data_IF_735180124244
#
_entry.id   IF_735180124244
#
_cell.length_a   1.000
_cell.length_b   1.000
_cell.length_c   1.000
_cell.angle_alpha   90.00
_cell.angle_beta   90.00
_cell.angle_gamma   90.00
#
_symmetry.space_group_name_H-M   'P 1'
#
loop_
_entity.id
_entity.type
_entity.pdbx_description
1 polymer ?
#
# COMPACT_ATOMS: atom_id res chain seq x y z
N UNK A 1 -18.02 4.21 2.93
CA UNK A 1 -17.57 3.38 3.80
C UNK A 1 -18.55 1.56 3.44
N UNK A 2 -18.57 0.67 3.59
CA UNK A 2 -19.51 -0.64 3.87
C UNK A 2 -20.55 0.01 4.83
N UNK A 3 -21.77 0.10 4.13
CA UNK A 3 -23.14 0.13 4.63
C UNK A 3 -23.35 -1.38 5.44
N UNK A 4 -22.72 -2.31 5.08
CA UNK A 4 -22.87 -3.80 6.06
C UNK A 4 -21.97 -3.43 7.47
N UNK A 5 -21.04 -2.78 7.45
CA UNK A 5 -20.08 -2.66 8.27
C UNK A 5 -20.66 -1.74 9.54
N UNK A 6 -21.25 -0.47 8.80
CA UNK A 6 -21.83 0.49 9.85
C UNK A 6 -23.32 0.27 10.32
N UNK A 7 -23.74 -0.79 9.89
CA UNK A 7 -25.21 -1.40 10.95
C UNK A 7 -24.79 -2.24 11.60
N UNK A 8 -23.75 -3.11 11.68
CA UNK A 8 -22.81 -3.95 12.12
C UNK A 8 -22.39 -3.74 13.75
N UNK A 9 -21.71 -2.39 13.54
CA UNK A 9 -21.01 -1.43 14.51
C UNK A 9 -22.38 -0.43 15.41
N UNK A 10 -23.61 -0.12 14.25
CA UNK A 10 -24.67 0.21 15.03
C UNK A 10 -25.06 -0.54 16.03
N UNK A 11 -25.80 -1.79 15.58
CA UNK A 11 -26.09 -3.04 16.77
C UNK A 11 -25.52 -3.29 17.24
N UNK A 12 -23.92 -3.63 17.30
CA UNK A 12 -23.07 -3.78 18.61
C UNK A 12 -23.15 -2.93 19.52
N UNK A 13 -22.47 -1.30 19.18
CA UNK A 13 -22.47 -0.11 20.25
C UNK A 13 -24.09 0.47 21.15
N UNK A 14 -24.76 0.67 20.42
CA UNK A 14 -26.48 0.98 20.64
C UNK A 14 -26.94 -0.17 21.56
N UNK A 15 -26.61 -1.62 21.46
CA UNK A 15 -27.20 -2.61 21.90
C UNK A 15 -28.35 -2.52 21.97
N UNK A 16 -28.53 -2.59 20.20
CA UNK A 16 -30.17 -2.58 19.94
C UNK A 16 -30.62 -3.48 18.90
N UNK A 17 -31.56 -4.28 18.93
CA UNK A 17 -32.32 -4.74 17.65
C UNK A 17 -32.25 -4.00 16.31
N UNK A 18 -32.12 -4.97 15.46
CA UNK A 18 -32.46 -4.19 13.81
C UNK A 18 -34.31 -3.54 13.86
N UNK A 19 -35.09 -3.96 15.02
CA UNK A 19 -35.99 -3.37 15.00
C UNK A 19 -36.02 -1.73 15.24
N UNK A 20 -35.08 -2.06 16.42
CA UNK A 20 -34.98 -0.50 17.36
C UNK A 20 -34.39 0.25 16.61
N UNK A 21 -32.96 0.21 16.03
CA UNK A 21 -32.28 0.75 14.90
C UNK A 21 -32.82 1.33 13.96
N UNK A 22 -34.28 0.24 13.24
CA UNK A 22 -35.25 1.10 12.25
C UNK A 22 -36.20 1.97 12.93
N UNK A 23 -36.72 1.78 13.90
CA UNK A 23 -37.24 2.97 14.64
C UNK A 23 -36.82 4.42 15.12
N UNK A 24 -35.71 3.93 15.29
CA UNK A 24 -34.39 5.25 15.35
C UNK A 24 -34.17 5.98 14.18
N UNK A 25 -34.33 5.40 12.97
CA UNK A 25 -34.05 5.83 11.87
C UNK A 25 -35.05 6.33 11.07
N UNK A 26 -36.29 5.78 11.48
CA UNK A 26 -37.62 6.25 10.89
C UNK A 26 -37.43 5.37 9.71
N UNK A 27 -36.49 4.38 9.15
CA UNK A 27 -36.83 3.48 8.45
C UNK A 27 -37.43 1.70 8.45
N UNK A 28 -37.98 1.60 7.40
CA UNK A 28 -38.33 -0.17 7.84
C UNK A 28 -37.04 -1.14 8.33
N UNK A 29 -37.37 -2.00 8.94
CA UNK A 29 -36.30 -3.27 9.63
C UNK A 29 -35.74 -3.89 8.33
N UNK A 30 -36.77 -3.80 7.28
CA UNK A 30 -36.07 -4.50 5.76
C UNK A 30 -34.71 -3.53 5.41
N UNK A 31 -35.05 -2.17 5.64
CA UNK A 31 -34.19 -1.51 4.49
C UNK A 31 -32.91 -1.75 5.74
N UNK A 32 -32.92 -1.97 6.73
CA UNK A 32 -31.63 -2.32 7.69
C UNK A 32 -31.02 -3.76 7.07
N UNK A 33 -32.06 -4.85 7.04
CA UNK A 33 -31.68 -6.17 6.26
C UNK A 33 -30.56 -5.96 5.38
N UNK A 34 -31.06 -5.04 4.50
CA UNK A 34 -30.57 -4.63 2.92
C UNK A 34 -29.79 -4.02 3.22
N UNK A 35 -28.96 -3.10 4.07
CA UNK A 35 -27.54 -2.31 4.25
C UNK A 35 -27.13 -3.88 4.80
N UNK A 36 -27.50 -4.27 5.45
CA UNK A 36 -26.42 -5.17 6.48
C UNK A 36 -25.87 -6.54 5.05
N UNK A 37 -26.46 -6.66 3.87
CA UNK A 37 -26.23 -7.30 3.31
C UNK A 37 -25.64 -6.49 1.99
N UNK A 38 -25.16 -5.29 2.43
CA UNK A 38 -23.85 -4.55 1.74
C UNK A 38 -24.96 -3.92 0.28
N UNK A 39 -26.48 -3.75 0.55
CA UNK A 39 -26.92 -2.97 -0.03
C UNK A 39 -26.13 -1.61 -0.38
N UNK A 40 -26.70 -0.67 -1.57
CA UNK A 40 -26.27 1.15 -1.26
C UNK A 40 -27.10 1.59 -0.32
N UNK A 41 -26.60 2.14 0.36
CA UNK A 41 -27.03 3.53 1.74
C UNK A 41 -26.76 4.79 0.59
N UNK A 42 -27.80 5.54 1.10
CA UNK A 42 -27.68 7.01 0.55
C UNK A 42 -26.63 7.65 1.65
N UNK A 43 -25.81 8.60 0.93
CA UNK A 43 -25.01 9.41 1.71
C UNK A 43 -26.08 10.41 3.51
N UNK A 44 -26.74 10.79 3.26
CA UNK A 44 -27.73 11.56 4.11
C UNK A 44 -27.69 10.23 5.41
N UNK A 45 -28.05 8.93 5.27
CA UNK A 45 -28.45 7.65 5.77
C UNK A 45 -26.88 7.42 6.31
N UNK A 46 -26.01 7.54 5.93
CA UNK A 46 -24.88 7.14 6.61
C UNK A 46 -24.17 8.35 7.42
N UNK A 47 -24.49 9.45 6.90
CA UNK A 47 -24.10 10.30 8.28
C UNK A 47 -24.69 10.28 9.22
N UNK A 48 -26.16 10.43 8.79
CA UNK A 48 -27.20 9.97 10.15
C UNK A 48 -26.77 8.48 11.47
N UNK A 49 -26.39 7.56 10.44
CA UNK A 49 -26.02 6.48 11.12
C UNK A 49 -24.12 7.11 12.00
N UNK A 50 -23.89 7.67 11.25
CA UNK A 50 -22.07 7.47 11.80
C UNK A 50 -22.49 9.00 12.92
N UNK A 51 -23.37 10.35 12.86
CA UNK A 51 -23.35 11.19 14.35
C UNK A 51 -24.03 10.54 15.39
N UNK A 52 -24.87 9.38 14.84
CA UNK A 52 -25.68 8.81 16.24
C UNK A 52 -24.57 7.80 17.14
N UNK A 53 -23.73 7.16 16.28
CA UNK A 53 -22.44 6.74 16.89
C UNK A 53 -21.24 7.00 17.33
N UNK A 54 -21.31 8.84 17.19
CA UNK A 54 -20.28 9.79 17.36
C UNK A 54 -18.92 9.19 16.83
N UNK A 55 -18.87 8.81 15.79
CA UNK A 55 -17.50 7.96 15.44
C UNK A 55 -16.84 8.99 14.45
N UNK A 56 -17.20 10.38 14.15
CA UNK A 56 -16.40 11.17 12.73
C UNK A 56 -16.22 10.62 12.00
N UNK A 57 -15.13 10.86 11.22
CA UNK A 57 -14.48 10.66 10.23
C UNK A 57 -13.65 9.43 10.28
N UNK A 58 -14.13 8.13 11.38
CA UNK A 58 -13.56 7.32 11.20
C UNK A 58 -14.19 5.98 10.63
N UNK A 59 -13.81 5.31 9.92
CA UNK A 59 -14.38 4.07 9.31
C UNK A 59 -15.21 3.25 9.84
N UNK A 60 -16.49 2.80 9.39
CA UNK A 60 -17.22 1.83 10.49
C UNK A 60 -16.06 0.55 10.47
N UNK A 61 -15.33 0.22 9.62
CA UNK A 61 -14.55 -1.60 9.34
C UNK A 61 -13.29 -1.13 10.71
N UNK A 62 -13.00 0.24 10.48
CA UNK A 62 -11.71 -0.11 11.08
C UNK A 62 -12.11 -0.14 12.80
N UNK A 63 -13.52 0.78 13.44
CA UNK A 63 -13.93 0.60 14.86
C UNK A 63 -14.59 -0.71 14.92
N UNK A 64 -15.03 -1.65 14.30
CA UNK A 64 -14.92 -3.47 14.02
C UNK A 64 -14.11 -3.93 14.26
N UNK A 65 -12.72 -3.39 13.75
CA UNK A 65 -11.65 -4.50 14.04
C UNK A 65 -10.79 -4.28 15.08
N UNK A 66 -10.67 -3.01 15.82
CA UNK A 66 -10.14 -2.49 17.12
C UNK A 66 -11.41 -2.94 18.16
N UNK A 67 -12.51 -2.53 18.14
CA UNK A 67 -13.61 -3.43 18.50
C UNK A 67 -14.35 -2.75 19.47
N UNK A 68 -14.05 -1.20 19.85
CA UNK A 68 -14.76 -0.47 20.78
C UNK A 68 -14.44 1.15 20.27
N UNK A 69 -15.40 2.45 20.14
CA UNK A 69 -15.62 3.52 19.45
C UNK A 69 -14.58 3.94 20.34
N UNK A 70 -14.64 4.01 21.22
CA UNK A 70 -13.17 4.50 22.56
C UNK A 70 -12.11 4.06 22.36
N UNK A 71 -11.31 2.84 22.02
CA UNK A 71 -10.07 2.52 21.66
C UNK A 71 -9.65 2.18 20.16
N UNK A 72 -10.94 2.84 19.21
CA UNK A 72 -10.81 3.09 18.14
C UNK A 72 -10.40 5.08 17.72
N UNK A 73 -11.14 5.78 18.61
CA UNK A 73 -10.41 7.02 18.71
C UNK A 73 -9.17 7.66 19.50
N UNK A 74 -8.77 6.37 19.94
CA UNK A 74 -7.49 6.67 20.51
C UNK A 74 -6.06 6.20 20.08
N UNK A 75 -6.59 5.25 19.17
CA UNK A 75 -5.80 4.47 17.74
C UNK A 75 -5.48 5.75 17.03
N UNK A 76 -6.80 5.89 16.64
CA UNK A 76 -6.72 7.48 15.33
C UNK A 76 -5.98 8.71 15.98
N UNK A 77 -6.50 9.09 17.07
CA UNK A 77 -5.49 10.53 17.60
C UNK A 77 -4.00 9.79 17.25
N UNK A 78 -3.87 8.71 18.22
CA UNK A 78 -2.15 8.50 18.29
C UNK A 78 -1.72 8.14 16.83
N UNK A 79 -2.38 7.52 15.39
CA UNK A 79 -1.93 7.44 14.67
C UNK A 79 -1.79 8.70 13.46
N UNK A 80 -2.47 9.67 13.45
CA UNK A 80 -2.70 10.87 13.12
C UNK A 80 -1.89 11.92 13.97
N UNK A 81 -0.71 11.33 15.08
CA UNK A 81 -0.17 12.62 15.38
C UNK A 81 1.21 11.64 14.94
N UNK A 82 1.42 10.46 14.67
CA UNK A 82 2.60 9.82 14.80
C UNK A 82 3.23 9.49 13.17
N UNK A 83 1.86 9.52 12.30
CA UNK A 83 2.39 8.91 11.12
C UNK A 83 3.15 10.02 10.39
N UNK A 84 2.68 11.46 10.29
CA UNK A 84 3.48 12.59 9.79
C UNK A 84 4.87 12.53 10.45
N UNK A 85 5.19 12.53 11.89
CA UNK A 85 6.34 12.64 12.32
C UNK A 85 7.49 11.67 11.89
N UNK A 86 6.74 10.23 11.58
CA UNK A 86 7.55 8.94 10.85
C UNK A 86 7.90 9.68 9.58
N UNK A 87 7.46 9.86 9.22
CA UNK A 87 7.12 10.46 7.57
C UNK A 87 8.29 11.34 6.90
N UNK A 88 9.65 10.74 7.25
CA UNK A 88 10.95 11.95 6.75
C UNK A 88 10.78 11.10 5.40
N UNK A 89 11.13 12.28 4.72
CA UNK A 89 11.44 11.95 3.31
C UNK A 89 12.69 12.42 2.88
N UNK A 90 13.47 11.02 2.14
CA UNK A 90 14.75 11.00 1.72
C UNK A 90 14.94 11.41 0.08
N UNK A 91 13.44 10.53 -0.25
CA UNK A 91 13.78 10.88 -1.66
C UNK A 91 13.61 11.89 -2.72
N UNK A 92 13.38 13.19 -2.56
CA UNK A 92 13.11 14.12 -2.91
C UNK A 92 11.85 14.29 -3.54
N UNK A 93 10.97 13.60 -3.33
CA UNK A 93 9.20 13.58 -3.42
C UNK A 93 8.51 13.58 -2.45
N UNK A 94 7.95 14.57 -2.28
CA UNK A 94 6.58 14.80 -0.96
C UNK A 94 5.61 14.03 -1.38
N UNK A 95 4.96 13.11 -0.14
CA UNK A 95 3.85 12.17 0.10
C UNK A 95 2.80 12.57 0.35
N UNK A 96 2.30 13.49 0.09
CA UNK A 96 1.31 14.37 0.63
C UNK A 96 0.04 13.75 0.77
N UNK A 97 -0.17 12.12 0.95
CA UNK A 97 -1.08 11.23 1.03
C UNK A 97 -0.76 10.99 2.61
N UNK A 98 0.33 10.99 3.60
CA UNK A 98 0.95 11.20 4.55
C UNK A 98 0.42 12.59 5.28
N UNK A 99 -0.01 13.48 4.42
CA UNK A 99 -0.75 14.89 5.25
C UNK A 99 -1.76 15.53 5.00
N UNK A 100 -2.22 15.53 3.51
CA UNK A 100 -3.61 15.92 3.38
C UNK A 100 -4.53 14.60 3.17
N UNK A 101 -4.02 13.28 3.37
CA UNK A 101 -4.97 12.34 2.86
C UNK A 101 -5.09 11.62 3.96
N UNK A 102 -4.50 11.76 5.26
CA UNK A 102 -3.89 10.34 6.37
C UNK A 102 -5.12 9.50 6.72
N UNK A 103 -6.10 9.60 6.15
CA UNK A 103 -7.22 9.11 6.69
C UNK A 103 -7.58 7.98 6.07
N UNK A 104 -7.29 8.53 4.89
CA UNK A 104 -7.26 7.09 3.98
C UNK A 104 -5.61 6.04 4.49
N UNK A 105 -5.04 6.76 4.26
CA UNK A 105 -3.65 5.61 4.93
C UNK A 105 -3.65 5.18 5.94
N UNK A 106 -4.65 5.91 6.96
CA UNK A 106 -4.91 5.19 8.26
C UNK A 106 -5.73 4.02 8.07
N UNK A 107 -6.94 4.19 7.42
CA UNK A 107 -7.42 3.18 7.01
C UNK A 107 -7.43 2.27 6.03
N UNK A 108 -6.31 2.46 5.15
CA UNK A 108 -5.79 1.06 4.50
C UNK A 108 -4.46 0.35 4.77
N UNK A 109 -4.04 1.42 5.74
CA UNK A 109 -3.14 0.51 7.11
C UNK A 109 -3.35 -0.77 7.79
N UNK A 110 -4.92 -0.21 8.32
CA UNK A 110 -5.40 -1.29 9.32
C UNK A 110 -5.88 -2.36 8.15
N UNK A 111 -6.75 -2.00 7.00
CA UNK A 111 -7.39 -2.92 6.15
C UNK A 111 -6.04 -4.30 5.88
N UNK A 112 -4.45 -3.21 5.30
CA UNK A 112 -3.67 -4.11 5.10
C UNK A 112 -3.52 -5.52 6.37
N UNK A 113 -3.03 -4.54 7.53
CA UNK A 113 -2.72 -5.43 9.03
C UNK A 113 -3.84 -6.62 8.93
N UNK A 114 -5.25 -6.28 8.41
CA UNK A 114 -6.21 -7.58 8.79
C UNK A 114 -6.19 -8.16 7.59
N UNK A 115 -5.54 -8.05 6.41
CA UNK A 115 -5.42 -8.76 5.29
C UNK A 115 -4.53 -10.41 5.61
N UNK A 116 -3.18 -9.25 6.11
CA UNK A 116 -2.04 -10.37 6.43
C UNK A 116 -2.47 -10.96 7.95
N UNK A 117 -3.54 -10.79 8.90
CA UNK A 117 -3.64 -11.39 9.69
C UNK A 117 -2.88 -10.71 10.93
N UNK A 118 -2.39 -9.68 10.67
CA UNK A 118 -1.54 -8.74 11.95
C UNK A 118 -2.59 -8.55 13.14
N UNK A 119 -1.86 -9.47 14.34
CA UNK A 119 -3.25 -9.03 15.57
C UNK A 119 -2.44 -7.44 16.67
N UNK A 120 -3.34 -6.68 16.11
CA UNK A 120 -3.22 -5.66 16.54
C UNK A 120 -3.16 -5.84 18.38
N UNK A 121 -1.74 -4.46 18.59
CA UNK A 121 -1.81 -4.00 20.16
C UNK A 121 -3.08 -3.90 21.09
N UNK A 122 -3.57 -4.53 22.29
CA UNK A 122 -4.47 -4.16 22.70
C UNK A 122 -4.40 -3.06 23.34
N UNK A 123 -3.24 -2.81 23.93
CA UNK A 123 -2.59 -1.78 24.59
C UNK A 123 -2.33 -0.41 23.18
N UNK A 124 -2.65 0.67 23.38
CA UNK A 124 -1.63 1.38 22.51
C UNK A 124 -0.81 2.10 22.95
N UNK A 125 0.82 2.00 22.25
CA UNK A 125 2.07 2.72 22.79
C UNK A 125 1.34 4.34 23.48
N UNK A 126 2.17 3.84 25.14
CA UNK A 126 1.70 4.91 25.86
C UNK A 126 2.10 6.41 25.47
N UNK A 127 0.70 7.30 25.38
CA UNK A 127 0.31 8.41 25.36
C UNK A 127 1.87 9.53 26.17
N UNK A 128 2.70 9.59 24.79
CA UNK A 128 3.14 11.18 25.02
C UNK A 128 2.70 11.40 23.32
N UNK A 129 2.06 12.37 23.32
CA UNK A 129 2.00 13.27 22.23
C UNK A 129 3.59 13.87 21.82
N UNK A 130 3.57 14.04 20.54
CA UNK A 130 5.00 14.42 20.57
C UNK A 130 5.26 15.87 20.54
N UNK A 131 4.55 16.37 21.17
CA UNK A 131 4.74 17.68 21.78
C UNK A 131 5.33 17.49 23.54
N UNK A 132 4.73 16.07 24.17
CA UNK A 132 5.37 16.28 25.51
C UNK A 132 6.20 15.20 25.75
N UNK A 133 7.24 15.31 24.69
CA UNK A 133 8.41 14.11 24.71
C UNK A 133 9.30 14.88 25.60
N UNK A 134 10.08 15.27 26.73
CA UNK A 134 11.35 15.55 27.30
C UNK A 134 12.04 14.64 26.43
N UNK A 135 13.39 15.18 25.56
CA UNK A 135 13.83 14.16 24.78
C UNK A 135 14.49 12.85 24.86
N UNK A 136 14.69 12.05 26.22
CA UNK A 136 14.79 10.92 26.63
C UNK A 136 13.45 10.03 26.49
N UNK A 137 12.19 10.75 27.10
CA UNK A 137 11.33 9.67 27.06
C UNK A 137 10.49 9.47 25.40
N UNK A 138 11.08 10.31 24.62
CA UNK A 138 10.76 10.46 23.23
C UNK A 138 11.32 9.08 22.83
N UNK A 139 12.73 8.47 22.63
CA UNK A 139 13.34 7.67 22.38
C UNK A 139 12.53 6.16 22.94
N UNK A 140 12.00 6.80 24.23
CA UNK A 140 11.36 5.17 24.51
C UNK A 140 10.67 4.68 23.85
N UNK A 141 9.90 5.39 22.74
CA UNK A 141 8.41 5.04 21.90
C UNK A 141 9.01 4.20 21.24
N UNK A 142 10.34 4.97 20.30
CA UNK A 142 10.89 4.00 19.12
C UNK A 142 11.37 2.91 19.47
N UNK A 143 11.35 2.06 20.75
CA UNK A 143 11.65 1.03 21.25
C UNK A 143 10.52 0.09 20.89
N UNK A 144 9.18 0.51 20.94
CA UNK A 144 7.65 -0.04 20.78
C UNK A 144 7.26 -0.38 19.66
N UNK A 145 7.52 -1.91 19.83
CA UNK A 145 7.59 -3.00 18.41
C UNK A 145 6.58 -2.78 17.59
N UNK A 146 5.12 -1.88 17.99
CA UNK A 146 4.31 -1.54 16.98
C UNK A 146 4.86 -0.20 16.40
N UNK A 147 5.56 0.75 17.16
CA UNK A 147 5.95 1.83 16.16
C UNK A 147 7.31 1.73 15.49
N UNK A 148 8.16 0.97 15.78
CA UNK A 148 9.48 0.01 14.92
C UNK A 148 8.54 -0.35 13.24
N UNK A 149 7.88 -0.96 14.10
CA UNK A 149 6.76 -1.91 12.34
C UNK A 149 6.14 -0.52 11.81
N UNK A 150 5.73 0.11 12.84
CA UNK A 150 4.49 1.15 11.98
C UNK A 150 5.61 1.99 10.65
N UNK A 151 7.01 2.51 11.95
CA UNK A 151 8.14 3.41 10.60
C UNK A 151 8.60 2.42 9.82
N UNK A 152 8.87 1.20 9.75
CA UNK A 152 9.17 0.25 8.44
C UNK A 152 7.94 0.22 7.23
N UNK A 153 6.85 0.03 7.99
CA UNK A 153 5.69 0.62 6.58
C UNK A 153 5.75 2.03 6.17
N UNK A 154 5.65 3.24 6.72
CA UNK A 154 5.74 4.66 6.38
C UNK A 154 6.91 4.79 5.38
N UNK A 155 7.92 4.28 5.75
CA UNK A 155 9.53 4.48 5.33
C UNK A 155 9.40 3.57 3.84
N UNK A 156 8.89 2.88 3.86
CA UNK A 156 8.70 1.68 2.23
C UNK A 156 7.59 2.07 2.06
N UNK A 157 6.33 3.16 2.13
CA UNK A 157 5.84 3.86 1.90
C UNK A 157 5.96 5.12 0.83
N UNK A 158 6.92 5.69 2.07
CA UNK A 158 7.72 7.00 0.94
C UNK A 158 9.15 6.32 -0.05
N UNK A 159 9.23 5.38 0.43
CA UNK A 159 10.50 4.95 -0.67
C UNK A 159 9.71 4.57 -2.17
N UNK A 160 8.40 3.80 -2.23
CA UNK A 160 7.63 3.13 -3.01
C UNK A 160 6.75 4.43 -3.77
N UNK A 161 6.37 5.66 -3.19
CA UNK A 161 5.69 6.61 -3.83
C UNK A 161 6.76 7.75 -4.05
N UNK A 162 7.90 7.68 -3.63
CA UNK A 162 8.39 8.38 -4.35
C UNK A 162 9.20 8.06 -5.97
N UNK A 163 9.50 6.57 -6.26
CA UNK A 163 9.94 6.23 -6.89
C UNK A 163 8.41 6.29 -8.14
N UNK A 164 7.39 6.29 -7.64
CA UNK A 164 6.34 6.36 -8.76
C UNK A 164 6.13 7.49 -8.99
N UNK A 165 6.19 8.57 -8.09
CA UNK A 165 6.12 10.51 -8.71
C UNK A 165 7.37 10.40 -9.68
N UNK A 166 8.24 9.92 -9.88
CA UNK A 166 9.71 9.74 -10.38
C UNK A 166 9.29 9.66 -11.62
N UNK A 167 8.87 8.07 -11.67
CA UNK A 167 8.73 7.37 -12.54
C UNK A 167 7.35 6.74 -13.60
N UNK A 168 6.30 7.02 -12.76
CA UNK A 168 4.49 6.87 -13.42
C UNK A 168 3.92 7.62 -13.56
N UNK A 169 3.40 9.02 -12.40
CA UNK A 169 3.20 9.81 -12.31
C UNK A 169 2.65 10.52 -13.24
N UNK A 170 4.06 10.46 -14.27
CA UNK A 170 3.58 11.57 -15.60
C UNK A 170 2.76 10.94 -16.80
N UNK A 171 2.66 8.99 -16.55
CA UNK A 171 1.77 8.63 -17.29
C UNK A 171 0.47 9.19 -17.40
N UNK A 172 0.12 9.32 -16.27
CA UNK A 172 -1.09 10.26 -16.18
C UNK A 172 -1.57 11.05 -17.50
N UNK A 173 -0.77 12.25 -17.15
CA UNK A 173 -0.33 13.19 -18.48
C UNK A 173 -0.48 12.45 -19.53
N UNK A 174 0.26 11.20 -20.16
CA UNK A 174 0.65 11.15 -21.17
C UNK A 174 -0.61 10.02 -21.78
N UNK A 175 -1.47 9.59 -20.87
CA UNK A 175 -2.87 8.73 -21.15
C UNK A 175 -4.15 9.87 -21.07
N UNK A 176 -4.16 11.31 -21.24
CA UNK A 176 -5.26 11.88 -20.34
C UNK A 176 -6.64 11.33 -20.75
N UNK A 177 -6.71 10.88 -22.48
CA UNK A 177 -7.48 9.96 -23.16
C UNK A 177 -7.87 8.98 -23.00
N UNK A 178 -7.46 8.21 -22.39
CA UNK A 178 -7.29 6.60 -22.73
C UNK A 178 -7.96 6.43 -21.32
N UNK A 179 -8.97 5.97 -21.22
CA UNK A 179 -10.09 6.21 -19.80
C UNK A 179 -9.73 4.71 -18.89
N UNK A 180 -9.07 4.06 -19.78
CA UNK A 180 -8.80 2.12 -19.27
C UNK A 180 -7.48 2.52 -18.86
N UNK A 181 -6.44 3.04 -19.08
CA UNK A 181 -5.70 3.33 -18.79
C UNK A 181 -5.08 4.33 -17.34
N UNK A 182 -6.29 5.32 -17.46
CA UNK A 182 -6.61 6.14 -16.28
C UNK A 182 -7.09 5.28 -15.07
N UNK A 183 -7.73 4.29 -15.49
CA UNK A 183 -8.39 3.29 -14.24
C UNK A 183 -7.24 3.04 -13.66
N UNK A 184 -6.38 1.84 -14.62
CA UNK A 184 -5.40 1.19 -14.12
C UNK A 184 -4.50 2.36 -13.51
N UNK A 185 -3.88 3.49 -14.33
CA UNK A 185 -2.83 4.11 -12.70
C UNK A 185 -3.54 4.61 -11.47
N UNK A 186 -4.99 4.68 -11.73
CA UNK A 186 -5.50 5.08 -10.03
C UNK A 186 -5.71 3.97 -9.35
N UNK A 187 -5.50 3.11 -10.14
CA UNK A 187 -5.54 1.70 -8.89
C UNK A 187 -4.06 1.38 -8.49
N UNK A 188 -3.14 1.26 -9.61
CA UNK A 188 -1.79 1.34 -9.35
C UNK A 188 -0.96 2.09 -8.66
N UNK A 189 -1.78 3.87 -8.13
CA UNK A 189 -1.57 4.64 -7.06
C UNK A 189 -1.95 4.57 -5.73
N UNK A 190 -3.28 3.74 -5.70
CA UNK A 190 -4.34 3.48 -4.54
C UNK A 190 -3.51 2.36 -3.48
N UNK A 191 -2.83 1.23 -4.53
CA UNK A 191 -2.33 0.23 -3.58
C UNK A 191 -0.41 0.18 -3.39
N UNK A 192 -0.47 1.38 -3.51
CA UNK A 192 0.99 1.77 -3.30
C UNK A 192 1.62 1.60 -1.76
N UNK A 193 0.66 1.58 -0.60
CA UNK A 193 0.67 1.32 0.46
C UNK A 193 0.65 -0.10 0.63
N UNK A 194 0.28 -1.21 0.21
CA UNK A 194 -0.07 -2.74 -0.06
C UNK A 194 1.29 -3.47 -0.98
N UNK A 195 1.79 -2.46 -1.53
CA UNK A 195 3.16 -2.66 -2.52
C UNK A 195 3.86 -2.65 -1.38
N UNK A 196 4.40 -1.31 -0.52
CA UNK A 196 5.17 -0.92 0.00
C UNK A 196 5.36 -2.16 1.47
N UNK A 197 4.06 -2.26 1.83
CA UNK A 197 4.05 -3.60 2.98
C UNK A 197 3.93 -4.54 2.52
N UNK A 198 4.28 -5.30 1.20
CA UNK A 198 4.22 -7.01 0.66
C UNK A 198 5.85 -6.53 0.63
N UNK A 199 6.33 -5.56 0.42
CA UNK A 199 8.36 -5.56 0.53
C UNK A 199 8.75 -5.50 1.73
N UNK A 200 8.10 -5.52 3.00
CA UNK A 200 8.69 -6.20 4.31
C UNK A 200 9.17 -7.63 4.39
N UNK A 201 10.04 -7.63 5.34
CA UNK A 201 10.30 -9.05 5.80
C UNK A 201 9.25 -8.95 7.42
N UNK A 202 8.43 -9.43 6.98
CA UNK A 202 7.23 -10.07 7.92
C UNK A 202 7.06 -11.38 8.29
N UNK A 203 7.52 -11.78 9.87
CA UNK A 203 7.65 -13.41 10.07
C UNK A 203 5.79 -13.51 10.31
N UNK A 204 5.87 -15.02 9.79
CA UNK A 204 4.72 -15.45 9.43
C UNK A 204 4.22 -15.71 10.83
N UNK A 205 4.59 -15.87 12.07
CA UNK A 205 4.24 -16.09 13.58
C UNK A 205 3.56 -14.58 14.09
N UNK A 206 3.96 -13.99 13.14
CA UNK A 206 2.82 -12.11 13.68
C UNK A 206 2.00 -12.04 12.71
N UNK A 207 2.22 -12.90 11.28
CA UNK A 207 1.26 -12.19 10.28
C UNK A 207 1.39 -13.02 9.52
N UNK A 208 -0.14 -14.64 9.93
CA UNK A 208 -0.05 -15.57 9.41
C UNK A 208 -0.28 -15.99 7.64
N UNK A 209 -0.83 -14.90 7.16
CA UNK A 209 -1.18 -14.68 5.92
C UNK A 209 -0.27 -13.91 5.22
N UNK A 210 0.63 -13.40 5.76
CA UNK A 210 1.70 -12.19 4.97
C UNK A 210 2.30 -13.02 3.65
N UNK A 211 2.56 -14.23 3.66
CA UNK A 211 3.29 -14.85 2.13
C UNK A 211 1.93 -14.91 1.12
N UNK A 212 0.64 -15.30 1.48
CA UNK A 212 -0.13 -15.08 0.39
C UNK A 212 -0.66 -13.81 0.11
N UNK A 213 -0.91 -12.69 1.37
CA UNK A 213 -0.31 -11.24 0.91
C UNK A 213 0.30 -10.72 0.19
N UNK A 214 1.46 -10.88 -0.28
CA UNK A 214 2.81 -10.74 -0.85
C UNK A 214 2.91 -10.92 -1.91
N UNK A 215 2.48 -12.24 -2.45
CA UNK A 215 2.27 -12.91 -3.91
C UNK A 215 1.22 -12.23 -4.52
N UNK A 216 -0.24 -12.13 -3.69
CA UNK A 216 -1.37 -11.50 -4.84
C UNK A 216 -0.65 -10.03 -4.84
N UNK A 217 -0.37 -8.99 -4.14
CA UNK A 217 0.14 -7.95 -4.34
C UNK A 217 1.31 -7.85 -5.24
N UNK A 218 2.22 -8.93 -5.46
CA UNK A 218 2.96 -9.14 -6.88
C UNK A 218 2.70 -9.12 -7.41
N UNK A 219 1.82 -10.39 -8.16
CA UNK A 219 1.24 -10.75 -9.12
C UNK A 219 0.41 -9.72 -9.69
N UNK A 220 -0.41 -8.82 -9.02
CA UNK A 220 -1.00 -7.72 -9.18
C UNK A 220 -0.26 -6.62 -9.46
N UNK A 221 0.58 -6.12 -9.22
CA UNK A 221 1.69 -4.99 -9.92
C UNK A 221 2.35 -5.65 -10.72
N UNK A 222 2.80 -7.24 -11.22
CA UNK A 222 3.43 -7.39 -12.21
C UNK A 222 2.33 -7.32 -13.60
N UNK A 223 1.12 -7.82 -13.09
CA UNK A 223 0.49 -7.29 -14.20
C UNK A 223 -0.08 -6.36 -15.28
N UNK A 224 0.09 -4.81 -13.58
CA UNK A 224 -0.46 -3.90 -14.07
C UNK A 224 1.14 -3.11 -14.95
N UNK A 225 2.23 -3.32 -14.75
CA UNK A 225 3.49 -2.87 -15.29
C UNK A 225 3.61 -3.67 -16.49
N UNK A 226 3.18 -4.49 -16.64
CA UNK A 226 3.09 -5.37 -18.44
C UNK A 226 2.13 -4.47 -19.06
N UNK A 227 0.86 -4.54 -18.39
CA UNK A 227 0.19 -3.28 -18.96
C UNK A 227 0.48 -1.92 -19.53
N UNK A 228 1.14 -1.45 -18.93
CA UNK A 228 1.57 0.13 -18.46
C UNK A 228 2.79 -0.16 -19.85
N UNK A 229 3.88 -0.98 -19.68
CA UNK A 229 4.72 -0.91 -20.26
C UNK A 229 4.71 -1.21 -21.37
N UNK A 230 3.11 -2.18 -22.11
CA UNK A 230 2.82 -2.59 -23.15
C UNK A 230 1.89 -1.05 -24.01
N UNK A 231 1.73 -0.39 -23.41
CA UNK A 231 0.67 0.67 -23.51
C UNK A 231 1.68 1.81 -23.66
N UNK A 232 2.47 2.08 -23.44
CA UNK A 232 3.60 3.31 -23.24
C UNK A 232 4.34 2.87 -24.66
N UNK A 233 4.66 1.32 -24.81
CA UNK A 233 5.65 0.92 -25.98
C UNK A 233 4.27 1.47 -27.45
N UNK A 234 3.37 0.81 -27.23
CA UNK A 234 2.15 0.86 -28.51
C UNK A 234 2.19 2.84 -28.67
N UNK A 235 2.15 3.49 -27.41
CA UNK A 235 1.86 4.66 -27.62
C UNK A 235 2.93 5.48 -28.17
N UNK A 236 4.26 4.86 -28.58
CA UNK A 236 5.55 5.66 -28.21
C UNK A 236 5.76 6.38 -27.35
N UNK A 237 5.24 6.37 -26.14
CA UNK A 237 6.03 6.93 -24.86
C UNK A 237 6.83 6.01 -23.83
N UNK A 238 8.19 7.31 -24.12
CA UNK A 238 9.16 6.62 -23.61
C UNK A 238 9.25 6.54 -22.21
N UNK A 239 9.26 4.91 -21.71
CA UNK A 239 9.62 4.99 -20.03
C UNK A 239 11.05 5.42 -19.35
N UNK A 240 11.36 6.21 -18.83
CA UNK A 240 12.65 7.01 -17.79
C UNK A 240 13.24 5.88 -16.87
N UNK A 241 12.41 4.91 -16.22
CA UNK A 241 12.70 4.05 -15.45
C UNK A 241 12.06 1.99 -16.33
N UNK A 242 13.04 1.27 -15.36
CA UNK A 242 12.75 -0.05 -15.40
C UNK A 242 11.25 -0.20 -13.87
N UNK A 243 10.09 -0.16 -14.74
CA UNK A 243 8.93 -0.61 -13.81
C UNK A 243 9.14 -1.70 -13.02
N UNK A 244 9.56 -2.73 -13.71
CA UNK A 244 9.88 -4.17 -13.10
C UNK A 244 10.51 -3.71 -11.10
N UNK A 245 11.39 -2.70 -11.56
CA UNK A 245 12.04 -2.24 -9.98
C UNK A 245 10.96 -2.28 -8.85
N UNK A 246 9.23 -2.28 -9.20
CA UNK A 246 8.53 -1.68 -8.41
C UNK A 246 8.44 -3.58 -7.21
N UNK A 247 8.88 -4.32 -7.86
CA UNK A 247 8.73 -5.78 -7.99
C UNK A 247 9.98 -6.46 -7.52
N UNK A 248 11.09 -6.09 -8.04
CA UNK A 248 12.16 -6.71 -8.21
C UNK A 248 13.00 -6.06 -6.74
N UNK A 249 12.95 -4.69 -6.82
CA UNK A 249 13.85 -3.90 -5.93
C UNK A 249 13.49 -3.62 -4.45
N UNK A 250 14.37 -3.87 -3.25
CA UNK A 250 13.87 -3.28 -2.07
C UNK A 250 13.84 -1.93 -2.14
N UNK A 251 12.79 -1.60 -0.75
CA UNK A 251 12.30 0.20 -0.84
C UNK A 251 13.46 0.75 -0.77
N UNK A 252 14.67 0.93 0.28
CA UNK A 252 15.78 1.65 0.05
C UNK A 252 16.33 1.79 -1.38
N UNK A 253 16.30 0.67 -2.35
CA UNK A 253 16.97 1.16 -3.88
C UNK A 253 15.98 2.07 -4.73
N UNK A 254 14.60 1.73 -4.82
CA UNK A 254 13.80 2.46 -5.12
C UNK A 254 13.91 3.98 -4.61
N UNK A 255 14.00 4.26 -3.09
CA UNK A 255 14.14 5.75 -2.55
C UNK A 255 15.41 6.40 -3.16
N UNK A 256 16.46 5.66 -3.67
CA UNK A 256 17.61 5.75 -4.48
C UNK A 256 17.76 6.49 -5.80
N UNK A 257 17.12 5.22 -6.44
CA UNK A 257 16.43 5.69 -7.48
C UNK A 257 15.48 7.00 -7.86
N UNK A 258 14.48 6.96 -6.97
CA UNK A 258 13.99 8.51 -6.84
C UNK A 258 14.86 9.84 -6.19
N UNK A 259 15.61 9.43 -5.74
CA UNK A 259 16.02 10.58 -5.37
C UNK A 259 17.14 10.82 -6.23
N UNK A 260 17.45 10.42 -6.95
CA UNK A 260 18.71 10.36 -8.47
C UNK A 260 17.90 10.81 -9.38
N UNK A 261 16.57 10.62 -9.84
CA UNK A 261 15.69 11.56 -10.69
C UNK A 261 15.34 12.61 -9.70
N UNK A 262 14.83 12.72 -8.75
CA UNK A 262 15.36 14.65 -8.42
C UNK A 262 16.22 15.34 -8.50
N UNK A 263 17.44 15.34 -7.91
CA UNK A 263 18.65 15.66 -8.67
C UNK A 263 18.99 15.95 -9.93
N UNK A 264 18.20 15.53 -10.54
CA UNK A 264 18.28 15.45 -12.36
C UNK A 264 19.03 14.82 -12.60
N UNK A 265 19.65 13.13 -12.10
CA UNK A 265 21.09 12.65 -12.71
C UNK A 265 20.49 11.81 -13.37
N UNK A 266 19.15 12.22 -13.76
CA UNK A 266 18.52 10.80 -14.67
C UNK A 266 18.48 11.40 -15.91
N UNK A 267 18.26 13.43 -15.98
CA UNK A 267 17.62 13.57 -17.24
C UNK A 267 18.39 13.37 -18.56
N UNK A 268 19.53 12.75 -18.54
CA UNK A 268 20.07 12.18 -19.77
C UNK A 268 19.95 10.68 -20.43
N UNK A 269 19.22 9.90 -19.05
CA UNK A 269 18.36 8.55 -19.08
C UNK A 269 17.50 8.31 -19.92
N UNK A 270 17.40 9.24 -21.53
CA UNK A 270 16.62 8.50 -22.54
C UNK A 270 16.91 7.24 -22.58
N UNK A 271 17.06 6.82 -21.89
CA UNK A 271 16.73 5.48 -21.88
C UNK A 271 16.84 4.90 -23.81
N UNK A 272 17.92 4.10 -24.34
CA UNK A 272 17.38 3.55 -25.74
C UNK A 272 16.93 2.51 -25.59
N UNK A 273 15.99 1.95 -25.64
CA UNK A 273 14.84 0.68 -25.18
C UNK A 273 15.55 0.17 -24.23
N UNK A 274 14.94 0.72 -23.24
CA UNK A 274 14.39 -0.24 -21.95
C UNK A 274 13.94 -1.64 -21.93
N UNK A 275 13.60 -2.17 -22.94
CA UNK A 275 13.31 -3.38 -23.33
C UNK A 275 14.94 -3.87 -24.29
N UNK A 276 15.62 -3.19 -24.90
CA UNK A 276 16.67 -3.84 -24.79
C UNK A 276 18.14 -3.47 -23.76
N UNK A 277 17.90 -2.65 -22.24
CA UNK A 277 18.33 -2.80 -21.67
C UNK A 277 17.91 -4.13 -20.27
N UNK A 278 16.36 -4.24 -20.65
CA UNK A 278 16.40 -5.90 -19.76
C UNK A 278 16.44 -7.16 -20.24
N UNK A 279 17.13 -7.09 -21.47
CA UNK A 279 17.55 -8.35 -22.25
C UNK A 279 18.68 -7.91 -22.05
N UNK A 280 19.47 -7.09 -22.18
CA UNK A 280 21.22 -7.26 -21.70
C UNK A 280 21.49 -7.60 -20.16
N UNK A 281 21.06 -7.02 -19.48
CA UNK A 281 20.90 -6.88 -18.06
C UNK A 281 20.72 -8.14 -17.62
N UNK A 282 19.34 -8.68 -18.30
CA UNK A 282 19.15 -10.45 -18.28
C UNK A 282 20.12 -11.62 -18.76
N UNK A 283 20.65 -11.45 -19.83
CA UNK A 283 22.14 -11.97 -20.08
C UNK A 283 23.38 -11.86 -19.35
N UNK A 284 23.28 -10.45 -18.55
CA UNK A 284 24.40 -10.54 -17.82
C UNK A 284 24.19 -11.43 -16.55
N UNK A 285 23.29 -10.66 -16.20
CA UNK A 285 22.80 -11.98 -14.84
C UNK A 285 22.86 -13.39 -15.35
N UNK A 286 22.23 -13.58 -16.19
CA UNK A 286 22.57 -15.78 -16.62
C UNK A 286 24.26 -15.92 -17.04
N UNK A 287 24.95 -14.43 -17.59
CA UNK A 287 26.81 -15.05 -17.43
C UNK A 287 27.28 -14.95 -15.78
N UNK A 288 26.03 -14.35 -15.25
CA UNK A 288 26.94 -14.34 -13.50
C UNK A 288 26.61 -15.82 -13.01
N UNK A 289 25.29 -16.12 -12.77
CA UNK A 289 24.60 -17.26 -12.18
C UNK A 289 24.94 -18.41 -12.92
N UNK A 290 24.85 -18.92 -14.41
CA UNK A 290 24.90 -20.02 -14.90
C UNK A 290 26.34 -20.58 -14.47
N UNK A 291 27.47 -20.20 -14.61
CA UNK A 291 28.54 -20.96 -14.06
C UNK A 291 28.52 -21.43 -13.11
N UNK A 292 27.92 -20.99 -11.95
CA UNK A 292 27.62 -21.15 -10.36
C UNK A 292 26.94 -21.89 -10.06
N UNK A 293 26.02 -22.12 -11.02
CA UNK A 293 24.78 -23.35 -11.15
C UNK A 293 25.50 -24.56 -12.04
N UNK A 294 26.42 -24.44 -12.51
CA UNK A 294 27.02 -25.33 -13.68
C UNK A 294 28.05 -25.97 -12.76
N UNK A 295 28.78 -25.62 -12.08
CA UNK A 295 29.87 -25.75 -10.93
C UNK A 295 29.17 -26.68 -9.63
N UNK A 296 28.09 -26.51 -9.52
CA UNK A 296 27.32 -26.87 -8.23
C UNK A 296 26.67 -28.52 -8.94
N UNK A 297 26.27 -28.28 -9.84
CA UNK A 297 25.80 -29.52 -10.83
C UNK A 297 26.38 -30.50 -11.57
N UNK A 298 28.04 -30.11 -11.25
CA UNK A 298 29.08 -30.88 -11.73
C UNK A 298 29.11 -31.33 -13.90
N UNK A 299 28.54 -30.18 -13.88
CA UNK A 299 28.52 -29.90 -16.08
C UNK A 299 29.82 -29.55 -15.79
N UNK A 300 30.74 -29.86 -16.32
CA UNK A 300 31.87 -29.38 -16.81
C UNK A 300 32.04 -29.38 -18.80
N UNK A 301 31.32 -29.89 -18.89
CA UNK A 301 31.25 -29.59 -20.89
C UNK A 301 30.13 -29.35 -21.47
N UNK A 302 29.03 -28.36 -21.21
CA UNK A 302 28.18 -27.99 -22.03
C UNK A 302 28.86 -26.67 -23.00
N UNK A 303 27.64 -27.32 -24.05
CA UNK A 303 27.75 -26.82 -25.66
C UNK A 303 26.85 -26.53 -26.04
N UNK A 304 26.54 -25.35 -26.44
CA UNK A 304 25.17 -24.83 -26.90
C UNK A 304 24.91 -25.54 -28.03
N UNK A 305 23.76 -25.97 -28.22
CA UNK A 305 23.65 -26.12 -29.68
C UNK A 305 22.63 -25.31 -30.92
N UNK A 306 23.52 -24.46 -31.72
CA UNK A 306 22.68 -23.83 -32.39
C UNK A 306 21.74 -23.66 -33.22
N UNK A 307 21.44 -25.17 -33.12
CA UNK A 307 20.37 -25.35 -34.38
C UNK A 307 19.14 -25.26 -33.49
N UNK A 308 18.86 -25.25 -31.93
CA UNK A 308 17.67 -25.20 -31.47
C UNK A 308 17.34 -23.97 -31.22
N UNK A 309 17.91 -22.81 -31.68
CA UNK A 309 17.48 -21.50 -31.30
C UNK A 309 17.48 -20.49 -32.69
N UNK A 310 16.68 -21.49 -33.54
CA UNK A 310 16.27 -20.63 -34.92
C UNK A 310 15.23 -21.51 -34.96
N UNK A 311 14.11 -21.19 -34.09
CA UNK A 311 12.61 -21.27 -34.08
C UNK A 311 12.22 -20.27 -34.38
#
# INVERSE_FOLDING_TARGET
MSSSSLIQLALKELNCSQKDLASKLSVSPTQISKWKKGEYMAMDMEQKISDLLNIGKMSASFILQIGTVKQAQAWYAFLTEWIPYLAEEETGYVNFSLRDELDIVIFGLFDNLNKIGYILPKEIPTTLTVDEADDEESEEIFYNPFVEFLTEIITAFNDVHGFYCAYVAYLSDCFEFDYDMQDILCQFESELLSLAMAKLDICDEIAPNFKNFRYEIIELYKEWINIIKLKAFQANIPLKAELMDFISCTSGELSYKAEAESFGASEHNLHPDIYMNELLVGMRMIHQILPVIMEKLGIDDFYLDESNLRN
#
